data_IF_889450189994
#
_entry.id   IF_889450189994
#
_cell.length_a   1.000
_cell.length_b   1.000
_cell.length_c   1.000
_cell.angle_alpha   90.00
_cell.angle_beta   90.00
_cell.angle_gamma   90.00
#
_symmetry.space_group_name_H-M   'P 1'
#
loop_
_entity.id
_entity.type
_entity.pdbx_description
1 polymer ?
#
# COMPACT_ATOMS: atom_id res chain seq x y z
N UNK A 1 -14.24 0.12 1.07
CA UNK A 1 -13.79 -0.88 -0.37
C UNK A 1 -12.58 -0.03 -1.56
N UNK A 2 -11.31 0.17 -1.19
CA UNK A 2 -10.69 0.65 -1.83
C UNK A 2 -9.16 0.16 -2.85
N UNK A 3 -9.29 0.30 -4.02
CA UNK A 3 -8.98 -0.33 -5.28
C UNK A 3 -7.20 0.24 -5.00
N UNK A 4 -6.09 -0.13 -5.28
CA UNK A 4 -4.97 0.02 -5.35
C UNK A 4 -4.61 0.85 -6.90
N UNK A 5 -5.11 0.06 -7.95
CA UNK A 5 -5.23 0.13 -9.32
C UNK A 5 -6.44 -0.04 -10.06
N UNK A 6 -7.22 1.32 -9.39
CA UNK A 6 -8.83 1.41 -9.98
C UNK A 6 -8.90 1.15 -12.15
N UNK A 7 -7.64 1.45 -12.33
CA UNK A 7 -8.07 1.31 -13.91
C UNK A 7 -7.80 0.06 -14.54
N UNK A 8 -7.44 -0.95 -13.98
CA UNK A 8 -7.82 -2.62 -14.23
C UNK A 8 -9.03 -2.71 -13.69
N UNK A 9 -10.20 -1.77 -13.70
CA UNK A 9 -11.79 -2.00 -13.52
C UNK A 9 -11.57 -2.17 -15.04
N UNK A 10 -11.10 -1.08 -15.66
CA UNK A 10 -11.32 -1.28 -17.22
C UNK A 10 -11.30 -2.88 -17.95
N UNK A 11 -10.49 -3.33 -17.31
CA UNK A 11 -10.38 -4.89 -18.08
C UNK A 11 -11.83 -5.72 -17.85
N UNK A 12 -12.78 -4.71 -17.35
CA UNK A 12 -14.13 -5.35 -17.30
C UNK A 12 -14.81 -5.89 -18.73
N UNK A 13 -14.63 -4.23 -19.40
CA UNK A 13 -14.85 -4.08 -20.70
C UNK A 13 -14.62 -5.11 -21.21
N UNK A 14 -13.35 -5.67 -21.20
CA UNK A 14 -12.94 -6.82 -22.07
C UNK A 14 -14.23 -8.59 -21.83
N UNK A 15 -15.00 -8.30 -21.13
CA UNK A 15 -16.30 -9.32 -21.05
C UNK A 15 -17.22 -9.41 -22.18
N UNK A 16 -17.05 -7.85 -22.69
CA UNK A 16 -18.14 -7.78 -23.96
C UNK A 16 -17.73 -8.99 -25.38
N UNK A 17 -15.98 -8.84 -25.30
CA UNK A 17 -15.41 -9.64 -26.55
C UNK A 17 -15.73 -11.03 -26.86
N UNK A 18 -16.00 -12.01 -25.34
CA UNK A 18 -16.58 -13.14 -25.82
C UNK A 18 -17.94 -13.03 -25.55
N UNK A 19 -18.61 -12.35 -25.34
CA UNK A 19 -20.27 -11.79 -25.41
C UNK A 19 -20.42 -11.70 -26.96
N UNK A 20 -19.45 -10.55 -27.52
CA UNK A 20 -20.05 -10.41 -29.22
C UNK A 20 -19.24 -11.46 -29.91
N UNK A 21 -18.42 -12.08 -29.49
CA UNK A 21 -17.73 -13.15 -30.70
C UNK A 21 -18.80 -14.80 -30.64
N UNK A 22 -19.57 -14.43 -29.10
CA UNK A 22 -20.11 -15.73 -29.27
C UNK A 22 -21.90 -15.33 -29.75
N UNK A 23 -22.48 -14.10 -29.91
CA UNK A 23 -23.46 -13.25 -30.74
C UNK A 23 -23.52 -13.26 -32.22
N UNK A 24 -21.89 -13.40 -32.39
CA UNK A 24 -21.69 -13.03 -34.08
C UNK A 24 -21.62 -14.48 -34.84
N UNK A 25 -20.98 -15.32 -33.86
CA UNK A 25 -21.00 -16.75 -34.39
C UNK A 25 -21.30 -17.31 -35.15
N UNK A 26 -21.74 -17.38 -36.59
CA UNK A 26 -22.72 -17.74 -37.47
C UNK A 26 -22.21 -19.15 -37.38
N UNK A 27 -23.35 -20.32 -37.20
CA UNK A 27 -23.03 -21.70 -37.54
C UNK A 27 -23.08 -21.90 -39.17
N UNK A 28 -21.76 -22.20 -40.25
CA UNK A 28 -22.18 -22.11 -40.99
C UNK A 28 -22.71 -23.73 -41.22
N UNK A 29 -24.43 -23.82 -41.38
CA UNK A 29 -25.06 -25.08 -41.75
C UNK A 29 -24.46 -25.35 -43.46
N UNK A 30 -23.24 -26.34 -43.28
CA UNK A 30 -23.06 -27.34 -44.86
C UNK A 30 -24.24 -27.60 -45.06
N UNK A 31 -24.89 -26.90 -46.40
CA UNK A 31 -26.12 -26.87 -47.00
C UNK A 31 -25.66 -28.52 -47.76
N UNK A 32 -26.30 -29.48 -47.54
CA UNK A 32 -25.78 -31.15 -48.60
C UNK A 32 -27.33 -30.75 -49.53
N UNK A 33 -26.09 -30.46 -50.57
CA UNK A 33 -27.76 -30.49 -51.79
C UNK A 33 -27.65 -32.02 -52.14
N UNK A 34 -29.13 -32.25 -51.58
CA UNK A 34 -29.29 -33.65 -52.20
C UNK A 34 -29.92 -33.64 -53.79
N UNK A 35 -29.36 -34.17 -54.62
CA UNK A 35 -29.44 -33.95 -56.21
C UNK A 35 -31.41 -34.34 -56.68
N UNK A 36 -32.41 -35.49 -55.76
CA UNK A 36 -33.60 -35.49 -56.02
C UNK A 36 -34.83 -35.12 -54.96
N UNK A 37 -34.93 -33.73 -55.06
CA UNK A 37 -35.81 -33.11 -54.59
C UNK A 37 -37.38 -32.71 -55.06
N UNK A 38 -37.95 -33.69 -56.06
CA UNK A 38 -38.72 -33.41 -57.31
C UNK A 38 -39.69 -33.88 -57.04
N UNK A 39 -40.05 -34.14 -55.63
CA UNK A 39 -41.85 -34.72 -55.09
C UNK A 39 -42.05 -34.05 -53.88
N UNK A 40 -40.93 -32.91 -53.43
CA UNK A 40 -41.70 -32.18 -52.42
C UNK A 40 -42.45 -30.66 -52.65
N UNK A 41 -43.60 -30.91 -52.33
CA UNK A 41 -44.11 -29.81 -52.63
C UNK A 41 -43.81 -28.90 -51.31
N UNK A 42 -43.97 -27.54 -51.83
CA UNK A 42 -42.91 -26.66 -51.20
C UNK A 42 -43.77 -25.70 -49.71
N UNK A 43 -43.74 -26.86 -48.93
CA UNK A 43 -43.77 -26.34 -47.38
C UNK A 43 -43.27 -25.31 -46.90
N UNK A 44 -43.79 -23.69 -46.85
CA UNK A 44 -43.15 -22.87 -46.33
C UNK A 44 -42.68 -23.09 -45.21
N UNK A 45 -41.56 -23.43 -44.09
CA UNK A 45 -41.25 -23.67 -42.94
C UNK A 45 -40.54 -22.36 -42.40
N UNK A 46 -41.23 -21.30 -42.02
CA UNK A 46 -40.85 -20.38 -41.26
C UNK A 46 -39.99 -20.93 -39.69
N UNK A 47 -39.01 -20.86 -40.19
CA UNK A 47 -38.35 -21.50 -38.61
C UNK A 47 -37.93 -19.89 -38.09
N UNK A 48 -38.75 -19.56 -37.16
CA UNK A 48 -38.28 -18.79 -36.32
C UNK A 48 -37.41 -19.50 -35.44
N UNK A 49 -35.91 -19.68 -35.69
CA UNK A 49 -35.29 -20.23 -35.47
C UNK A 49 -35.03 -19.22 -34.09
N UNK A 50 -35.48 -19.62 -33.04
CA UNK A 50 -34.95 -18.69 -31.24
C UNK A 50 -33.20 -19.50 -30.88
N UNK A 51 -32.62 -17.89 -31.04
CA UNK A 51 -31.34 -17.97 -30.97
C UNK A 51 -31.24 -18.72 -29.50
N UNK A 52 -31.32 -20.13 -29.66
CA UNK A 52 -30.87 -20.82 -28.11
C UNK A 52 -29.23 -20.77 -27.99
N UNK A 53 -28.82 -19.59 -27.18
CA UNK A 53 -27.50 -19.59 -26.74
C UNK A 53 -26.88 -21.17 -25.84
N UNK A 54 -26.10 -22.16 -26.71
CA UNK A 54 -25.55 -23.46 -26.80
C UNK A 54 -24.73 -23.25 -26.32
N UNK A 55 -24.22 -23.43 -25.28
CA UNK A 55 -23.25 -23.35 -24.10
C UNK A 55 -23.27 -21.83 -23.36
N UNK A 56 -24.35 -21.85 -22.93
CA UNK A 56 -24.33 -20.47 -21.93
C UNK A 56 -23.51 -20.37 -20.80
N UNK A 57 -23.01 -21.59 -19.85
CA UNK A 57 -21.99 -22.36 -19.03
C UNK A 57 -21.04 -21.81 -19.85
N UNK A 58 -20.18 -22.06 -21.04
CA UNK A 58 -18.88 -21.94 -20.98
C UNK A 58 -18.83 -20.30 -21.48
N UNK A 59 -19.85 -19.73 -21.74
CA UNK A 59 -19.58 -17.74 -21.60
C UNK A 59 -19.68 -17.50 -20.68
N UNK A 60 -20.28 -17.69 -19.35
CA UNK A 60 -20.43 -17.28 -18.06
C UNK A 60 -19.06 -17.70 -17.48
N UNK A 61 -18.15 -19.17 -18.00
CA UNK A 61 -17.07 -19.16 -17.40
C UNK A 61 -15.97 -18.38 -17.65
N UNK A 62 -16.14 -18.43 -18.88
CA UNK A 62 -15.05 -17.12 -19.47
C UNK A 62 -15.67 -15.76 -19.01
N UNK A 63 -16.36 -15.77 -19.04
CA UNK A 63 -16.93 -13.99 -18.36
C UNK A 63 -16.33 -13.98 -16.81
N UNK A 64 -17.00 -15.24 -16.09
CA UNK A 64 -16.23 -15.36 -14.54
C UNK A 64 -14.45 -15.08 -14.69
N UNK A 65 -14.03 -15.73 -15.55
CA UNK A 65 -12.30 -15.87 -15.67
C UNK A 65 -11.88 -14.29 -15.88
N UNK A 66 -12.36 -13.69 -16.75
CA UNK A 66 -12.18 -12.40 -17.08
C UNK A 66 -12.07 -11.24 -16.09
N UNK A 67 -13.65 -11.34 -14.96
CA UNK A 67 -13.59 -11.02 -14.26
C UNK A 67 -13.10 -10.90 -13.14
N UNK A 68 -12.47 -12.13 -12.30
CA UNK A 68 -11.68 -12.63 -11.13
C UNK A 68 -10.56 -12.17 -11.82
N UNK A 69 -9.87 -12.34 -13.37
CA UNK A 69 -8.69 -12.06 -13.59
C UNK A 69 -8.54 -10.11 -13.15
N UNK A 70 -9.50 -8.66 -13.73
CA UNK A 70 -9.62 -8.10 -13.26
C UNK A 70 -10.03 -7.63 -12.04
N UNK A 71 -10.45 -8.64 -11.23
CA UNK A 71 -10.58 -8.16 -9.61
C UNK A 71 -8.95 -8.27 -9.50
N UNK A 72 -8.48 -9.67 -9.61
CA UNK A 72 -7.40 -9.73 -8.94
C UNK A 72 -6.03 -8.80 -9.44
N UNK A 73 -6.34 -8.48 -10.47
CA UNK A 73 -5.31 -6.95 -10.97
C UNK A 73 -5.72 -5.74 -10.60
N UNK A 74 -6.98 -5.42 -10.18
CA UNK A 74 -7.17 -4.72 -9.25
C UNK A 74 -6.95 -4.33 -7.53
N UNK A 75 -6.38 -5.12 -7.26
CA UNK A 75 -6.13 -5.36 -6.05
C UNK A 75 -6.83 -4.66 -4.79
N UNK A 76 -8.28 -5.27 -4.45
CA UNK A 76 -9.08 -4.59 -3.69
C UNK A 76 -8.44 -4.69 -2.60
N UNK A 77 -8.24 -3.96 -1.34
CA UNK A 77 -7.95 -4.04 -0.03
C UNK A 77 -9.28 -2.97 0.62
N UNK A 78 -9.20 -3.71 2.14
CA UNK A 78 -10.46 -3.59 3.12
C UNK A 78 -9.33 -2.17 3.38
N UNK A 79 -10.69 -1.56 3.64
CA UNK A 79 -9.92 -0.46 4.64
C UNK A 79 -10.83 -0.34 5.39
N UNK A 80 -10.57 -0.76 6.89
CA UNK A 80 -11.04 -0.56 7.87
C UNK A 80 -10.75 0.86 8.48
N UNK A 81 -12.08 1.60 7.92
CA UNK A 81 -11.62 3.09 9.06
C UNK A 81 -12.23 2.76 10.39
N UNK A 82 -12.37 1.43 10.57
CA UNK A 82 -13.18 0.99 12.16
C UNK A 82 -11.83 0.96 12.70
N UNK A 83 -10.79 0.79 12.28
CA UNK A 83 -9.47 0.22 13.29
C UNK A 83 -8.92 1.25 14.00
N UNK A 84 -9.19 2.70 13.60
CA UNK A 84 -8.84 3.65 14.43
C UNK A 84 -9.88 4.08 15.77
N UNK A 85 -10.11 2.94 15.83
CA UNK A 85 -10.80 2.79 17.68
C UNK A 85 -11.59 1.80 18.15
N UNK A 86 -10.75 0.85 17.31
CA UNK A 86 -11.28 -0.89 17.48
C UNK A 86 -10.66 -1.53 18.69
N UNK A 87 -9.26 -0.88 19.37
CA UNK A 87 -9.33 -1.42 20.74
C UNK A 87 -10.51 -1.61 21.31
N UNK A 88 -10.67 -3.00 21.65
CA UNK A 88 -12.00 -3.09 22.46
C UNK A 88 -11.96 -1.99 23.53
N UNK A 89 -13.39 -2.30 24.26
CA UNK A 89 -13.47 -1.73 25.53
C UNK A 89 -12.76 -2.03 26.70
N UNK A 90 -11.38 -1.27 27.12
CA UNK A 90 -10.53 -1.76 27.89
C UNK A 90 -9.02 -0.90 28.35
N UNK A 91 -8.27 -0.41 29.01
CA UNK A 91 -7.20 -0.23 29.19
C UNK A 91 -6.28 -0.53 28.08
N UNK A 92 -5.07 0.19 27.36
CA UNK A 92 -4.60 0.09 25.61
C UNK A 92 -3.65 0.38 25.91
N UNK A 93 -2.48 -0.04 25.78
CA UNK A 93 -1.16 0.24 25.34
C UNK A 93 -0.59 0.95 23.97
N UNK A 94 -0.74 2.20 23.95
CA UNK A 94 -0.65 2.72 22.34
C UNK A 94 0.91 2.53 22.25
N UNK A 95 1.01 2.53 20.98
CA UNK A 95 2.79 2.96 20.73
C UNK A 95 2.87 3.68 19.58
N UNK A 96 2.65 5.57 19.60
CA UNK A 96 2.73 5.88 18.42
C UNK A 96 5.06 6.04 17.73
N UNK A 97 4.43 5.36 16.81
CA UNK A 97 6.00 5.29 16.00
C UNK A 97 6.12 6.70 14.94
N UNK A 98 6.44 7.79 15.15
CA UNK A 98 6.66 9.00 14.62
C UNK A 98 8.06 8.94 13.77
N UNK A 99 7.70 9.02 12.45
CA UNK A 99 8.96 9.36 11.62
C UNK A 99 9.29 10.36 10.87
N UNK A 100 11.02 10.33 11.56
CA UNK A 100 11.09 11.74 11.35
C UNK A 100 12.55 11.78 10.34
N UNK A 101 12.50 11.08 9.43
CA UNK A 101 13.41 10.68 8.28
C UNK A 101 13.72 12.10 7.66
N UNK A 102 14.95 11.98 6.54
CA UNK A 102 15.37 13.65 6.02
C UNK A 102 14.18 13.83 5.06
N UNK A 103 12.96 12.70 4.59
CA UNK A 103 11.87 12.63 3.78
C UNK A 103 10.78 13.68 4.46
N UNK A 104 10.41 13.63 5.14
CA UNK A 104 9.53 14.29 6.97
C UNK A 104 9.91 16.11 6.38
N UNK A 105 11.17 16.40 6.16
CA UNK A 105 11.29 17.87 5.98
C UNK A 105 10.63 18.20 4.96
N UNK A 106 10.05 17.64 3.75
CA UNK A 106 9.75 18.06 2.34
C UNK A 106 8.08 18.74 3.31
N UNK A 107 8.08 19.97 2.07
CA UNK A 107 6.59 20.75 2.43
C UNK A 107 6.39 20.53 4.22
N UNK A 108 4.92 20.08 4.66
CA UNK A 108 4.59 20.75 5.44
C UNK A 108 4.51 19.03 6.28
N UNK A 109 5.00 18.16 5.80
CA UNK A 109 4.96 16.43 6.31
C UNK A 109 4.92 16.72 7.81
N UNK A 110 6.68 16.99 8.30
CA UNK A 110 6.43 17.39 9.71
C UNK A 110 5.93 17.64 10.54
N UNK A 111 5.28 19.27 10.22
CA UNK A 111 3.51 19.49 11.20
C UNK A 111 3.12 18.81 11.20
N UNK A 112 2.25 18.09 10.07
CA UNK A 112 1.31 17.35 9.92
C UNK A 112 1.10 15.95 10.72
N UNK A 113 2.27 15.10 10.78
CA UNK A 113 3.17 14.32 11.51
C UNK A 113 3.00 14.33 12.80
N UNK A 114 3.10 15.50 13.37
CA UNK A 114 3.24 16.41 15.04
C UNK A 114 1.79 16.30 15.19
N UNK A 115 1.19 16.61 14.36
CA UNK A 115 -0.21 16.70 14.44
C UNK A 115 -1.00 15.59 14.72
N UNK A 116 -0.81 14.62 13.63
CA UNK A 116 -1.87 13.52 13.74
C UNK A 116 -1.60 12.60 15.04
N UNK A 117 0.28 13.12 15.84
CA UNK A 117 0.68 12.05 16.81
C UNK A 117 -0.18 13.05 18.03
N UNK A 118 -0.42 14.15 17.93
CA UNK A 118 -1.20 14.97 18.99
C UNK A 118 -2.23 14.58 19.29
N UNK A 119 -3.01 14.36 18.19
CA UNK A 119 -4.41 14.19 17.94
C UNK A 119 -4.58 12.79 19.08
N UNK A 120 -3.46 11.45 18.19
CA UNK A 120 -3.47 10.30 19.39
C UNK A 120 -3.48 10.64 20.53
N UNK A 121 -2.32 11.27 21.42
CA UNK A 121 -2.41 11.42 22.59
C UNK A 121 -3.74 12.19 23.07
N UNK A 122 -4.04 13.29 22.27
CA UNK A 122 -5.13 13.67 22.95
C UNK A 122 -6.53 12.68 23.17
N UNK A 123 -6.49 11.93 22.03
CA UNK A 123 -7.42 10.55 22.15
C UNK A 123 -7.43 9.32 23.11
N UNK A 124 -6.41 9.48 23.75
CA UNK A 124 -5.59 8.80 24.85
C UNK A 124 -7.04 8.38 26.43
N UNK A 125 -7.49 7.27 26.38
CA UNK A 125 -8.75 7.23 27.45
C UNK A 125 -7.95 7.40 29.07
N UNK A 126 -8.66 7.49 30.05
CA UNK A 126 -7.99 7.66 31.21
C UNK A 126 -7.40 6.40 32.25
N UNK A 127 -7.62 5.17 31.23
CA UNK A 127 -6.63 4.26 32.42
C UNK A 127 -5.19 3.69 30.51
N UNK A 128 -5.69 4.26 29.52
CA UNK A 128 -4.91 4.12 28.68
C UNK A 128 -3.23 4.54 28.61
N UNK A 129 -2.16 3.92 28.37
CA UNK A 129 -0.88 4.11 28.47
C UNK A 129 -0.40 4.39 27.34
N UNK A 130 0.57 5.23 26.77
CA UNK A 130 1.54 5.61 25.35
C UNK A 130 2.79 5.64 25.77
N UNK A 131 3.38 5.23 24.65
CA UNK A 131 4.85 5.24 24.30
C UNK A 131 5.11 6.05 23.05
N UNK A 132 6.16 6.86 23.11
CA UNK A 132 6.41 7.47 21.78
C UNK A 132 8.00 6.79 21.30
N UNK A 133 7.84 6.90 19.93
CA UNK A 133 9.34 6.10 19.33
C UNK A 133 9.47 6.94 18.45
N UNK A 134 10.52 7.91 17.82
CA UNK A 134 10.96 8.36 16.85
C UNK A 134 11.75 7.74 16.30
N UNK A 135 11.61 7.73 15.35
CA UNK A 135 12.17 6.79 14.04
C UNK A 135 12.91 7.46 13.07
N UNK A 136 14.10 6.92 12.30
CA UNK A 136 14.93 7.26 10.89
C UNK A 136 15.27 6.12 10.27
N UNK A 137 16.90 5.89 10.58
CA UNK A 137 17.62 4.77 10.31
C UNK A 137 17.85 3.72 11.42
N UNK A 138 17.39 3.81 12.47
CA UNK A 138 16.79 3.78 14.20
C UNK A 138 15.69 4.26 14.20
N UNK A 139 15.35 3.35 16.11
CA UNK A 139 14.39 3.81 16.91
C UNK A 139 14.69 4.17 17.55
N UNK A 140 14.41 5.72 18.84
CA UNK A 140 14.42 5.88 19.68
C UNK A 140 13.42 6.04 20.36
N UNK A 141 13.31 5.32 21.66
CA UNK A 141 11.89 5.65 22.43
C UNK A 141 12.40 7.26 23.28
N UNK A 142 11.31 7.84 22.81
CA UNK A 142 11.08 9.29 24.17
C UNK A 142 10.47 9.84 25.16
N UNK A 143 9.37 8.62 24.94
CA UNK A 143 8.72 8.18 26.39
C UNK A 143 8.16 6.85 26.44
N UNK A 144 8.09 6.24 27.63
CA UNK A 144 7.89 4.71 27.64
C UNK A 144 6.69 4.77 28.54
N UNK A 145 5.45 3.95 28.61
CA UNK A 145 4.61 3.89 29.30
C UNK A 145 3.91 4.71 29.94
N UNK A 146 3.59 5.63 29.39
CA UNK A 146 3.20 6.99 30.18
C UNK A 146 1.03 7.19 30.15
N UNK A 147 1.14 7.40 31.31
CA UNK A 147 -0.57 8.02 30.63
C UNK A 147 -0.11 9.73 30.98
N UNK A 148 0.73 10.30 31.24
CA UNK A 148 0.92 11.79 31.21
C UNK A 148 0.46 12.71 29.91
N UNK A 149 -0.26 13.02 28.95
CA UNK A 149 -0.25 13.07 28.13
C UNK A 149 0.33 14.44 27.53
N UNK A 150 1.09 15.65 29.24
CA UNK A 150 1.73 16.49 28.96
C UNK A 150 3.06 15.94 28.63
N UNK A 151 3.32 15.42 29.02
CA UNK A 151 5.05 14.60 29.01
C UNK A 151 5.08 14.13 27.60
N UNK A 152 4.10 13.58 26.96
CA UNK A 152 3.96 13.03 25.69
C UNK A 152 3.78 14.10 24.73
N UNK A 153 2.88 15.37 25.37
CA UNK A 153 2.90 16.54 24.04
C UNK A 153 4.51 17.18 24.20
N UNK A 154 5.27 17.80 25.03
CA UNK A 154 6.27 17.71 25.33
C UNK A 154 7.56 17.14 24.41
N UNK A 155 7.57 15.56 24.79
CA UNK A 155 8.21 15.08 23.90
C UNK A 155 7.70 15.15 21.82
N UNK A 156 7.01 15.12 21.90
CA UNK A 156 6.36 15.89 20.43
C UNK A 156 6.62 17.35 19.87
N UNK A 157 6.84 18.25 21.08
CA UNK A 157 7.20 19.54 20.95
C UNK A 157 8.96 19.86 20.33
N UNK A 158 9.55 18.64 20.96
CA UNK A 158 11.33 18.08 21.07
C UNK A 158 11.33 17.11 19.36
N UNK A 159 10.58 17.00 18.57
CA UNK A 159 10.77 16.37 17.38
C UNK A 159 11.57 17.20 16.31
N UNK A 160 12.59 16.98 15.75
CA UNK A 160 13.13 17.13 14.85
C UNK A 160 13.48 16.87 13.65
N UNK A 161 13.58 17.03 12.44
CA UNK A 161 13.83 16.23 11.26
C UNK A 161 15.18 15.61 11.27
N UNK A 162 15.39 14.46 11.07
CA UNK A 162 16.91 13.65 11.08
C UNK A 162 17.24 13.44 9.63
N UNK A 163 18.30 13.48 9.39
CA UNK A 163 19.30 13.26 8.16
C UNK A 163 19.33 11.76 7.44
N UNK A 164 18.48 10.39 8.67
CA UNK A 164 18.67 9.56 8.22
C UNK A 164 17.43 9.20 7.45
N UNK A 165 17.70 7.60 6.44
CA UNK A 165 16.68 7.37 5.89
C UNK A 165 15.53 6.44 6.24
N UNK A 166 14.70 6.72 5.93
CA UNK A 166 12.95 5.53 6.99
C UNK A 166 13.85 4.37 6.68
N UNK A 167 13.73 3.86 7.69
CA UNK A 167 13.52 2.03 8.26
C UNK A 167 12.08 1.54 9.00
N UNK A 168 11.50 1.42 8.49
CA UNK A 168 10.43 0.49 9.42
C UNK A 168 10.46 -0.46 10.33
N UNK A 169 11.64 -1.82 10.01
CA UNK A 169 12.13 -2.97 10.70
C UNK A 169 12.44 -2.46 12.58
N UNK A 170 13.29 -1.35 12.52
CA UNK A 170 13.67 -1.04 14.03
C UNK A 170 12.57 -0.05 15.01
N UNK A 171 11.61 0.56 13.95
CA UNK A 171 10.48 0.92 15.08
C UNK A 171 9.98 -0.07 14.94
N UNK A 172 9.46 -0.88 14.26
CA UNK A 172 8.24 -2.20 14.36
C UNK A 172 8.99 -3.09 15.66
N UNK A 173 9.89 -3.40 15.68
CA UNK A 173 10.77 -4.25 16.69
C UNK A 173 10.52 -3.73 17.82
N UNK A 174 10.84 -1.98 18.18
CA UNK A 174 10.67 -1.20 20.00
C UNK A 174 9.00 -1.57 19.98
N UNK A 175 7.84 -1.42 18.88
CA UNK A 175 6.75 -1.69 19.17
C UNK A 175 6.22 -2.88 19.76
N UNK A 176 7.06 -3.57 18.63
CA UNK A 176 6.79 -4.98 19.35
C UNK A 176 7.18 -5.61 21.11
N UNK A 177 8.44 -5.09 21.15
CA UNK A 177 8.91 -5.06 22.27
C UNK A 177 8.32 -4.47 23.38
N UNK A 178 7.35 -3.15 23.74
CA UNK A 178 6.91 -2.44 24.34
C UNK A 178 5.75 -3.29 24.44
N UNK A 179 5.37 -3.71 23.71
CA UNK A 179 3.56 -4.22 23.60
C UNK A 179 3.97 -5.44 24.00
N UNK A 180 4.88 -6.09 24.16
CA UNK A 180 4.81 -8.05 24.84
C UNK A 180 5.69 -7.49 26.22
N UNK A 181 6.01 -5.95 26.54
CA UNK A 181 6.17 -6.10 27.95
C UNK A 181 4.85 -5.13 28.40
N UNK A 182 4.37 -5.15 28.28
CA UNK A 182 2.91 -4.24 28.33
C UNK A 182 1.90 -5.55 29.05
N UNK A 183 1.55 -4.88 30.48
CA UNK A 183 0.60 -5.96 31.21
C UNK A 183 -0.94 -5.23 30.27
N UNK A 184 -1.07 -4.82 30.03
CA UNK A 184 -2.34 -3.94 29.28
C UNK A 184 -2.88 -5.06 28.64
N UNK A 185 -4.21 -5.11 28.37
CA UNK A 185 -5.18 -6.54 27.50
C UNK A 185 -5.13 -5.94 25.83
N UNK A 186 -4.87 -5.21 26.01
CA UNK A 186 -4.99 -4.63 24.05
C UNK A 186 -4.06 -3.73 23.61
N UNK A 187 -3.23 -3.58 22.69
CA UNK A 187 -1.91 -2.94 22.51
C UNK A 187 -2.43 -2.26 21.23
N UNK A 188 -2.16 -1.02 20.28
CA UNK A 188 -2.29 -0.43 19.33
C UNK A 188 -0.88 0.21 18.90
N UNK A 189 -0.60 0.24 17.53
CA UNK A 189 0.59 0.81 17.04
C UNK A 189 -0.17 1.81 16.19
N UNK A 190 0.22 2.99 16.51
CA UNK A 190 -0.02 3.62 15.30
C UNK A 190 1.62 4.45 14.66
N UNK A 191 1.96 4.30 13.30
CA UNK A 191 2.56 4.15 12.70
C UNK A 191 2.25 5.54 11.49
N UNK A 192 3.06 6.63 11.69
CA UNK A 192 2.78 7.92 11.27
C UNK A 192 4.39 7.95 10.28
N UNK A 193 4.10 8.41 9.15
CA UNK A 193 5.09 8.33 8.59
C UNK A 193 4.68 8.99 7.06
N UNK A 194 5.36 9.39 5.93
CA UNK A 194 5.25 9.51 4.40
C UNK A 194 5.02 8.28 3.55
N UNK A 195 5.45 6.58 4.14
CA UNK A 195 5.62 5.78 3.19
C UNK A 195 6.23 5.66 2.59
N UNK A 196 7.49 6.17 2.83
CA UNK A 196 8.50 5.41 1.49
C UNK A 196 8.81 4.13 1.38
N UNK A 197 8.79 3.81 0.20
CA UNK A 197 8.64 2.39 -0.03
C UNK A 197 10.19 1.63 -0.22
N UNK A 198 11.34 2.85 0.14
CA UNK A 198 12.63 2.27 0.40
C UNK A 198 12.80 1.91 1.71
N UNK A 199 12.09 2.16 2.35
CA UNK A 199 11.84 1.83 4.16
C UNK A 199 11.88 0.28 4.55
N UNK A 200 11.15 -0.15 3.51
CA UNK A 200 10.65 -1.64 3.92
C UNK A 200 11.72 -2.28 3.30
N UNK A 201 12.13 -2.99 4.36
CA UNK A 201 13.34 -4.16 3.69
C UNK A 201 12.71 -5.33 3.16
N UNK A 202 11.37 -5.70 3.47
CA UNK A 202 10.99 -7.20 2.65
C UNK A 202 10.62 -8.50 4.25
N UNK A 203 11.56 -8.61 4.72
CA UNK A 203 11.01 -9.85 5.69
C UNK A 203 12.08 -8.45 7.26
N UNK A 204 11.09 -8.08 8.00
CA UNK A 204 11.37 -7.26 8.89
C UNK A 204 11.80 -8.48 9.89
N UNK A 205 11.08 -9.62 9.82
CA UNK A 205 11.03 -10.58 11.45
C UNK A 205 9.93 -9.79 12.26
N UNK A 206 9.25 -9.03 11.74
CA UNK A 206 8.51 -8.53 13.14
C UNK A 206 6.96 -9.38 13.41
N UNK A 207 6.53 -9.44 14.13
CA UNK A 207 5.34 -10.04 14.90
C UNK A 207 4.62 -9.25 16.10
N UNK A 208 3.56 -8.50 15.62
CA UNK A 208 3.21 -7.65 16.88
C UNK A 208 2.16 -8.69 17.74
N UNK A 209 2.24 -8.65 18.56
CA UNK A 209 0.86 -9.36 19.74
C UNK A 209 -0.24 -9.98 19.83
N UNK A 210 -0.91 -10.86 19.50
CA UNK A 210 -2.27 -11.45 19.32
C UNK A 210 -3.01 -10.50 20.16
N UNK A 211 -3.79 -9.74 19.04
CA UNK A 211 -4.56 -8.61 19.46
C UNK A 211 -4.40 -7.38 19.53
N UNK A 212 -2.98 -6.83 18.94
CA UNK A 212 -2.26 -5.75 18.64
C UNK A 212 -3.04 -4.95 17.53
N UNK A 213 -3.63 -4.13 17.47
CA UNK A 213 -3.78 -3.47 16.07
C UNK A 213 -2.47 -2.32 15.70
N UNK A 214 -2.57 -2.44 14.36
CA UNK A 214 -1.68 -1.59 13.78
C UNK A 214 -2.64 -0.87 12.66
N UNK A 215 -2.34 0.74 12.91
CA UNK A 215 -2.77 1.74 12.63
C UNK A 215 -1.85 2.51 11.95
N UNK A 216 -2.29 2.64 10.79
CA UNK A 216 -0.97 3.77 9.91
C UNK A 216 -1.68 4.75 9.78
N UNK A 217 -1.06 6.64 9.63
CA UNK A 217 -1.59 7.44 9.20
C UNK A 217 -0.23 7.76 8.53
N UNK A 218 -1.09 8.35 6.78
CA UNK A 218 -0.26 8.93 6.08
C UNK A 218 0.28 10.42 5.93
N UNK A 219 1.10 10.62 5.60
CA UNK A 219 1.43 12.39 5.93
C UNK A 219 1.85 12.47 4.72
N UNK A 220 2.15 11.57 3.54
CA UNK A 220 2.63 12.45 2.42
C UNK A 220 2.55 13.44 1.62
N UNK A 221 2.79 13.76 0.94
CA UNK A 221 2.31 14.50 0.17
C UNK A 221 2.63 14.77 -1.57
N UNK A 222 1.68 14.36 -2.34
CA UNK A 222 2.04 14.63 -4.40
C UNK A 222 2.78 15.42 -4.55
N UNK A 223 4.17 15.00 -4.62
CA UNK A 223 4.91 16.12 -5.15
C UNK A 223 4.99 15.88 -6.63
N UNK A 224 4.85 17.10 -7.53
CA UNK A 224 4.51 17.28 -8.90
C UNK A 224 6.18 16.59 -9.48
N UNK A 225 7.33 17.40 -9.08
CA UNK A 225 8.73 16.81 -9.33
C UNK A 225 9.63 16.08 -8.17
N UNK A 226 10.15 14.85 -8.26
CA UNK A 226 11.00 14.49 -7.29
C UNK A 226 12.27 14.25 -7.83
N UNK A 227 13.19 14.93 -7.65
CA UNK A 227 14.70 14.65 -8.19
C UNK A 227 15.75 14.15 -7.09
N UNK A 228 16.39 12.98 -7.05
CA UNK A 228 17.20 12.37 -7.11
C UNK A 228 18.47 12.20 -7.12
N UNK A 229 19.39 11.97 -6.46
CA UNK A 229 20.84 11.95 -6.64
C UNK A 229 21.13 10.50 -6.97
N UNK A 230 21.27 9.96 -8.07
CA UNK A 230 21.03 8.41 -8.30
C UNK A 230 22.38 7.57 -8.21
N UNK A 231 23.27 8.41 -8.16
CA UNK A 231 24.67 8.08 -8.24
C UNK A 231 25.94 8.95 -7.81
N UNK A 232 26.56 9.17 -7.28
CA UNK A 232 28.02 9.89 -6.81
C UNK A 232 29.52 8.87 -6.92
N UNK A 233 29.94 9.64 -8.56
CA UNK A 233 31.21 8.64 -8.28
C UNK A 233 32.33 9.59 -7.48
N UNK A 234 33.52 9.09 -7.12
CA UNK A 234 34.60 10.00 -6.34
C UNK A 234 36.18 9.77 -7.39
N UNK A 235 35.88 10.27 -8.22
CA UNK A 235 37.07 10.11 -8.74
C UNK A 235 38.23 11.14 -8.62
N UNK A 236 39.12 10.25 -7.53
CA UNK A 236 40.50 10.14 -6.80
C UNK A 236 41.67 11.50 -7.71
N UNK A 237 41.62 12.10 -8.29
CA UNK A 237 42.86 12.76 -8.93
C UNK A 237 43.55 13.08 -8.28
N UNK A 238 44.39 12.07 -8.04
CA UNK A 238 46.15 12.62 -8.01
C UNK A 238 46.60 13.44 -8.01
N UNK A 239 47.10 14.63 -7.62
CA UNK A 239 47.65 16.11 -7.41
C UNK A 239 49.24 15.30 -7.94
N UNK A 240 49.04 15.57 -9.16
CA UNK A 240 49.85 15.74 -10.51
C UNK A 240 51.38 16.23 -9.67
N UNK A 241 52.74 14.39 -9.43
CA UNK A 241 53.31 15.23 -8.81
C UNK A 241 54.17 16.04 -9.82
N UNK A 242 54.42 17.58 -9.25
CA UNK A 242 55.24 18.78 -10.32
C UNK A 242 56.08 18.08 -10.36
N UNK A 243 56.19 17.90 -12.29
CA UNK A 243 57.60 17.86 -12.62
C UNK A 243 58.86 18.47 -12.64
N UNK A 244 59.85 18.01 -11.37
CA UNK A 244 60.68 18.57 -10.97
C UNK A 244 62.01 19.13 -12.00
N UNK A 245 61.68 19.35 -12.90
CA UNK A 245 62.47 19.45 -14.58
C UNK A 245 62.14 21.10 -14.77
N UNK A 246 61.09 21.75 -14.22
CA UNK A 246 60.83 23.35 -13.99
C UNK A 246 61.86 24.17 -13.47
N UNK A 247 62.18 23.65 -12.28
CA UNK A 247 62.66 24.21 -11.14
C UNK A 247 64.59 24.59 -10.82
N UNK A 248 65.29 24.16 -12.65
CA UNK A 248 66.18 24.15 -12.95
C UNK A 248 66.95 25.55 -13.88
N UNK A 249 66.06 25.89 -14.40
CA UNK A 249 66.18 26.64 -15.40
C UNK A 249 65.26 28.51 -14.85
N UNK A 250 66.03 29.01 -14.10
CA UNK A 250 65.84 30.14 -13.58
C UNK A 250 67.32 31.10 -12.98
#
# INVERSE_FOLDING_TARGET
>A
MSFLVPLFLLGLAGIAIPVLVHLTRRQRSDVVSFPSLMFLERIPFQERRRRRIRHWFLLALRALALALLAVAFARPFLVDEATAGAAGPGPREVVVLLDRSYSMEVGDQQPRAVAAAREVVDGLGPLDRASLVFFDRGAAVVARSTADRLRLRSALDTVRPGSGSTRYGPALKVAQTILEESELPAGEVVLVTDFQSHGWAGDEGVRLPAGAVLTSVDVSQALEENVQVADVSLLRQAAGAGDPAKDLAG
#
